data_IF_507628672510
#
_entry.id   IF_507628672510
#
_cell.length_a   1.000
_cell.length_b   1.000
_cell.length_c   1.000
_cell.angle_alpha   90.00
_cell.angle_beta   90.00
_cell.angle_gamma   90.00
#
_symmetry.space_group_name_H-M   'P 1'
#
loop_
_entity.id
_entity.type
_entity.pdbx_description
1 polymer ?
#
# COMPACT_ATOMS: atom_id res chain seq x y z
N UNK A 1 -13.94 2.34 23.35
CA UNK A 1 -13.87 1.69 21.76
C UNK A 1 -15.35 0.78 21.40
N UNK A 2 -15.60 0.85 20.36
CA UNK A 2 -17.00 1.16 19.32
C UNK A 2 -16.50 0.84 17.76
N UNK A 3 -17.23 -0.40 17.49
CA UNK A 3 -17.12 -0.79 16.28
C UNK A 3 -18.22 0.00 15.11
N UNK A 4 -18.00 1.15 15.36
CA UNK A 4 -18.35 2.22 14.87
C UNK A 4 -17.51 2.96 14.15
N UNK A 5 -16.56 3.57 15.17
CA UNK A 5 -14.51 3.77 15.09
C UNK A 5 -14.27 2.89 13.58
N UNK A 6 -13.21 3.20 13.18
CA UNK A 6 -11.85 2.38 12.72
C UNK A 6 -10.70 3.00 13.09
N UNK A 7 -10.02 1.34 13.23
CA UNK A 7 -8.95 1.44 13.33
C UNK A 7 -7.92 0.58 12.17
N UNK A 8 -6.49 0.96 12.78
CA UNK A 8 -4.98 0.15 12.34
C UNK A 8 -4.99 -0.49 13.75
N UNK A 9 -4.98 -1.81 13.60
CA UNK A 9 -4.17 -2.82 14.66
C UNK A 9 -3.40 -2.88 14.25
N UNK A 10 -2.81 -3.10 13.36
CA UNK A 10 -1.42 -3.58 12.69
C UNK A 10 -0.09 -3.15 12.43
N UNK A 11 0.72 -2.64 11.30
CA UNK A 11 1.83 -1.80 11.44
C UNK A 11 1.33 0.02 10.84
N UNK A 12 1.89 0.69 10.96
CA UNK A 12 1.35 1.65 10.05
C UNK A 12 2.63 2.41 8.79
N UNK A 13 3.54 1.95 9.14
CA UNK A 13 4.93 2.20 8.09
C UNK A 13 6.13 1.25 8.05
N UNK A 14 6.25 0.88 6.69
CA UNK A 14 7.85 0.37 6.95
C UNK A 14 8.69 0.20 5.65
N UNK A 15 9.91 -0.33 5.81
CA UNK A 15 10.68 -0.49 4.11
C UNK A 15 9.92 -1.19 3.22
N UNK A 16 9.79 -0.74 1.80
CA UNK A 16 9.19 -1.68 0.70
C UNK A 16 10.80 -1.83 0.16
N UNK A 17 11.45 -0.92 -0.57
CA UNK A 17 12.50 -1.49 -1.14
C UNK A 17 13.89 -0.70 -0.66
N UNK A 18 14.69 -1.45 0.15
CA UNK A 18 16.17 -1.07 0.34
C UNK A 18 17.24 -1.20 -0.40
N UNK A 19 18.17 -0.26 -0.81
CA UNK A 19 19.18 -0.74 -1.06
C UNK A 19 18.91 -1.25 -2.92
N UNK A 20 17.92 -0.93 -3.44
CA UNK A 20 17.64 -1.34 -4.78
C UNK A 20 17.09 -2.42 -5.02
N UNK A 21 17.10 -3.27 -3.83
CA UNK A 21 16.08 -4.58 -3.61
C UNK A 21 15.23 -5.20 -2.10
N UNK A 22 14.01 -5.74 -2.53
CA UNK A 22 13.06 -5.79 -1.74
C UNK A 22 13.29 -5.96 -0.61
N UNK A 23 12.69 -5.41 0.64
CA UNK A 23 13.03 -5.25 2.04
C UNK A 23 12.72 -6.68 2.52
N UNK A 24 13.48 -7.86 3.01
CA UNK A 24 13.44 -9.01 3.46
C UNK A 24 12.41 -9.20 4.11
N UNK A 25 11.42 -8.97 5.09
CA UNK A 25 10.68 -8.43 5.99
C UNK A 25 9.23 -8.10 5.27
N UNK A 26 9.47 -7.75 3.99
CA UNK A 26 8.38 -6.86 3.14
C UNK A 26 6.89 -8.08 3.35
N UNK A 27 7.41 -9.59 3.21
CA UNK A 27 6.38 -10.62 2.99
C UNK A 27 5.30 -10.64 4.22
N UNK A 28 5.78 -10.20 5.16
CA UNK A 28 5.04 -10.11 6.41
C UNK A 28 4.81 -9.05 7.07
N UNK A 29 5.14 -7.78 6.38
CA UNK A 29 4.49 -6.45 6.98
C UNK A 29 3.02 -6.52 6.56
N UNK A 30 1.74 -6.07 7.23
CA UNK A 30 0.36 -5.74 7.35
C UNK A 30 0.20 -4.80 7.88
N UNK A 31 -1.11 -3.89 7.23
CA UNK A 31 -2.06 -3.30 7.55
C UNK A 31 -3.21 -3.13 7.54
N UNK A 32 -3.91 -2.61 8.37
CA UNK A 32 -5.86 -3.02 8.07
C UNK A 32 -6.44 -2.11 8.84
N UNK A 33 -7.79 -1.46 8.34
CA UNK A 33 -9.23 -0.63 8.69
C UNK A 33 -10.29 -1.40 8.91
N UNK A 34 -9.52 -1.47 10.53
CA UNK A 34 -10.90 -2.46 10.80
C UNK A 34 -11.60 -1.73 12.17
N UNK A 35 -12.80 -2.50 12.51
CA UNK A 35 -13.60 -2.24 13.89
C UNK A 35 -12.27 -1.70 15.16
N UNK A 36 -12.73 -0.37 15.89
CA UNK A 36 -12.30 -0.39 17.02
C UNK A 36 -12.76 -1.17 18.01
N UNK A 37 -12.70 -2.48 18.30
CA UNK A 37 -13.09 -3.14 18.98
C UNK A 37 -12.12 -4.76 19.51
N UNK A 38 -12.00 -5.54 20.61
CA UNK A 38 -11.30 -6.35 21.40
C UNK A 38 -11.30 -7.33 20.43
N UNK A 39 -12.12 -7.68 19.94
CA UNK A 39 -12.66 -8.96 19.15
C UNK A 39 -12.71 -8.73 17.45
N UNK A 40 -11.91 -8.33 17.17
CA UNK A 40 -12.02 -7.55 15.58
C UNK A 40 -11.39 -8.96 14.45
N UNK A 41 -10.86 -9.64 15.54
CA UNK A 41 -10.03 -11.21 14.61
C UNK A 41 -11.29 -12.09 13.82
N UNK A 42 -12.76 -11.73 14.81
CA UNK A 42 -13.56 -12.35 14.63
C UNK A 42 -14.58 -11.41 13.28
N UNK A 43 -14.20 -10.87 12.37
CA UNK A 43 -14.37 -10.41 11.31
C UNK A 43 -15.19 -11.61 10.27
N UNK A 44 -16.34 -11.05 9.68
CA UNK A 44 -17.08 -12.20 9.18
C UNK A 44 -16.24 -12.74 7.63
N UNK A 45 -15.86 -14.22 7.37
CA UNK A 45 -15.54 -15.17 6.60
C UNK A 45 -15.56 -14.72 5.15
N UNK A 46 -16.43 -13.32 5.00
CA UNK A 46 -16.91 -13.47 3.43
C UNK A 46 -16.13 -12.38 3.26
N UNK A 47 -15.15 -11.97 3.58
CA UNK A 47 -14.26 -10.94 2.45
C UNK A 47 -13.93 -11.22 1.22
N UNK A 48 -13.80 -10.32 0.49
CA UNK A 48 -13.77 -10.57 -1.21
C UNK A 48 -11.74 -10.56 -1.40
N UNK A 49 -11.91 -11.76 -2.46
CA UNK A 49 -10.58 -11.63 -2.96
C UNK A 49 -9.82 -10.21 -3.27
N UNK A 50 -8.03 -10.02 -2.98
CA UNK A 50 -7.67 -8.95 -2.92
C UNK A 50 -7.72 -8.38 -4.05
N UNK A 51 -8.07 -6.89 -3.89
CA UNK A 51 -7.95 -6.20 -5.15
C UNK A 51 -6.07 -6.00 -5.16
N UNK A 52 -5.64 -5.29 -6.18
CA UNK A 52 -4.46 -4.61 -6.53
C UNK A 52 -4.52 -3.80 -7.15
N UNK A 53 -3.46 -2.96 -6.64
CA UNK A 53 -3.20 -1.62 -7.41
C UNK A 53 -1.34 -1.72 -7.88
N UNK A 54 -1.31 -1.48 -9.00
CA UNK A 54 0.48 -1.77 -9.31
C UNK A 54 1.12 -0.20 -9.99
N UNK A 55 2.11 -0.37 -8.80
CA UNK A 55 2.62 1.00 -9.51
C UNK A 55 4.42 0.93 -9.54
N UNK A 56 4.59 1.23 -10.93
CA UNK A 56 5.86 1.36 -12.26
C UNK A 56 6.60 2.18 -11.95
N UNK A 57 8.07 2.40 -11.63
CA UNK A 57 8.34 3.15 -12.11
C UNK A 57 10.13 2.83 -13.00
N UNK A 58 10.58 3.39 -13.83
CA UNK A 58 11.56 3.03 -14.48
C UNK A 58 12.48 4.56 -14.97
N UNK A 59 13.70 4.05 -14.91
CA UNK A 59 14.09 5.02 -14.97
C UNK A 59 15.59 4.76 -16.28
N UNK A 60 15.04 5.20 -17.46
CA UNK A 60 15.50 4.57 -19.03
C UNK A 60 17.22 4.87 -19.00
N UNK A 61 18.10 4.54 -19.63
CA UNK A 61 19.01 5.19 -20.23
C UNK A 61 18.77 6.00 -21.86
N UNK A 62 19.72 6.88 -22.35
CA UNK A 62 20.00 6.86 -23.39
C UNK A 62 21.20 5.97 -24.06
N UNK A 63 20.69 5.07 -24.69
CA UNK A 63 21.77 4.02 -25.11
C UNK A 63 21.38 3.75 -26.72
N UNK A 64 22.95 3.98 -27.44
CA UNK A 64 22.44 3.14 -28.94
C UNK A 64 21.49 2.60 -29.59
N UNK A 65 21.02 2.87 -30.74
CA UNK A 65 19.65 1.93 -31.06
C UNK A 65 20.06 0.54 -31.21
N UNK A 66 21.29 0.01 -31.60
CA UNK A 66 21.83 -1.14 -31.48
C UNK A 66 21.93 -2.20 -30.24
N UNK A 67 21.81 -0.80 -29.27
CA UNK A 67 22.05 -2.27 -27.82
C UNK A 67 20.47 -1.98 -27.26
N UNK A 68 19.12 -1.63 -27.83
CA UNK A 68 18.12 -1.77 -27.14
C UNK A 68 18.01 -0.69 -25.97
N UNK A 69 16.74 -1.09 -25.69
CA UNK A 69 16.88 -0.44 -24.09
C UNK A 69 17.32 -1.33 -22.78
N UNK A 70 17.80 0.55 -22.17
CA UNK A 70 18.82 -0.29 -20.86
C UNK A 70 17.87 0.34 -19.64
N UNK A 71 17.84 0.24 -18.50
CA UNK A 71 16.84 0.58 -17.44
C UNK A 71 18.27 0.99 -16.31
N UNK A 72 18.31 2.13 -15.41
CA UNK A 72 19.37 2.51 -13.94
C UNK A 72 18.40 1.45 -13.00
N UNK A 73 17.31 2.02 -13.46
CA UNK A 73 16.25 1.71 -12.16
C UNK A 73 15.08 1.32 -13.08
N UNK A 74 14.41 -0.22 -12.30
CA UNK A 74 13.53 -0.55 -12.34
C UNK A 74 12.51 -0.75 -10.99
N UNK A 75 11.40 -0.80 -10.68
CA UNK A 75 10.68 -0.83 -10.16
C UNK A 75 9.23 -1.44 -10.25
N UNK A 76 8.66 -2.62 -9.45
CA UNK A 76 7.32 -2.81 -9.68
C UNK A 76 6.70 -3.28 -8.07
N UNK A 77 5.52 -2.25 -8.05
CA UNK A 77 4.99 -2.52 -6.48
C UNK A 77 3.62 -2.80 -6.90
N UNK A 78 3.52 -3.93 -5.99
CA UNK A 78 1.65 -4.17 -5.59
C UNK A 78 1.05 -3.90 -4.73
N UNK A 79 0.19 -2.88 -4.70
CA UNK A 79 -0.61 -2.78 -3.12
C UNK A 79 -1.64 -3.57 -3.36
N UNK A 80 -1.72 -4.33 -2.41
CA UNK A 80 -2.63 -5.60 -2.20
C UNK A 80 -3.71 -5.38 -0.76
N UNK A 81 -5.17 -5.41 -1.16
CA UNK A 81 -6.05 -5.26 -0.14
C UNK A 81 -7.32 -5.75 0.18
N UNK A 82 -7.40 -6.89 1.03
CA UNK A 82 -8.70 -7.28 1.29
C UNK A 82 -9.77 -6.43 1.54
N UNK A 83 -11.23 -7.05 0.76
CA UNK A 83 -12.10 -5.91 1.41
C UNK A 83 -13.65 -6.49 1.42
N UNK A 84 -14.75 -6.03 2.26
CA UNK A 84 -15.99 -6.26 2.09
C UNK A 84 -16.30 -6.70 3.57
N UNK A 85 -15.10 -6.73 4.37
CA UNK A 85 -15.64 -7.71 5.73
C UNK A 85 -16.32 -6.43 6.74
N UNK A 86 -17.23 -7.40 7.26
CA UNK A 86 -18.17 -7.09 8.35
C UNK A 86 -18.14 -7.71 9.21
N UNK A 87 -18.76 -6.70 10.88
CA UNK A 87 -18.41 -6.82 11.91
C UNK A 87 -19.85 -7.02 12.51
N UNK A 88 -20.55 -8.32 13.12
CA UNK A 88 -21.91 -8.27 13.46
C UNK A 88 -22.99 -7.69 12.48
N UNK A 89 -22.50 -8.37 11.24
CA UNK A 89 -23.65 -8.19 9.94
C UNK A 89 -23.54 -6.80 9.17
N UNK A 90 -22.82 -5.92 10.20
CA UNK A 90 -22.49 -4.80 9.14
C UNK A 90 -21.15 -3.97 9.20
N UNK A 91 -21.19 -2.58 8.73
CA UNK A 91 -20.31 -2.29 7.75
C UNK A 91 -19.33 -2.81 6.83
N UNK A 92 -18.24 -2.11 6.42
CA UNK A 92 -17.43 -3.00 5.57
C UNK A 92 -16.11 -2.22 6.09
N UNK A 93 -14.79 -3.28 5.94
CA UNK A 93 -13.57 -2.90 6.66
C UNK A 93 -12.47 -3.66 6.05
N UNK A 94 -11.08 -3.50 6.36
CA UNK A 94 -10.28 -3.78 5.20
C UNK A 94 -9.17 -4.65 6.33
N UNK A 95 -9.29 -6.08 6.16
CA UNK A 95 -8.47 -6.90 7.35
C UNK A 95 -7.07 -7.35 6.97
N UNK A 96 -7.01 -6.59 5.41
CA UNK A 96 -5.45 -6.63 5.46
C UNK A 96 -5.04 -6.13 4.08
N UNK A 97 -3.63 -5.72 4.22
CA UNK A 97 -3.15 -4.51 3.42
C UNK A 97 -2.08 -4.95 3.35
N UNK A 98 -1.18 -5.27 2.18
CA UNK A 98 0.45 -5.59 2.18
C UNK A 98 0.84 -5.11 0.65
N UNK A 99 2.21 -5.01 0.54
CA UNK A 99 2.99 -4.75 -0.80
C UNK A 99 3.46 -5.92 -0.82
N UNK A 100 3.62 -6.28 -2.30
CA UNK A 100 4.63 -7.20 -2.89
C UNK A 100 5.46 -6.26 -4.00
N UNK A 101 6.81 -6.64 -4.09
CA UNK A 101 7.83 -6.11 -4.98
C UNK A 101 8.10 -7.53 -6.14
N UNK A 102 7.56 -7.36 -6.78
CA UNK A 102 7.89 -8.51 -7.85
C UNK A 102 9.13 -8.29 -8.81
N UNK A 103 9.26 -7.14 -9.08
CA UNK A 103 10.48 -6.14 -9.54
C UNK A 103 11.05 -5.23 -8.94
N UNK A 104 12.56 -5.40 -8.47
CA UNK A 104 13.51 -4.22 -8.08
C UNK A 104 14.21 -4.30 -8.33
N UNK A 105 15.49 -3.43 -9.07
CA UNK A 105 16.63 -3.48 -9.65
C UNK A 105 16.92 -1.78 -10.02
N UNK A 106 18.49 -1.94 -9.27
CA UNK A 106 19.08 -0.67 -9.76
C UNK A 106 20.51 -1.03 -9.83
N UNK A 107 20.94 -0.16 -11.09
CA UNK A 107 21.81 -0.27 -12.07
C UNK A 107 23.17 0.31 -10.98
N UNK A 108 24.54 0.09 -11.66
CA UNK A 108 25.78 0.60 -11.00
C UNK A 108 25.63 2.24 -10.33
N UNK A 109 26.32 2.69 -9.36
CA UNK A 109 25.84 3.91 -8.81
C UNK A 109 24.13 4.42 -8.83
N UNK A 110 23.52 3.76 -8.76
CA UNK A 110 21.93 3.97 -8.58
C UNK A 110 21.62 3.34 -7.07
N UNK A 111 20.65 4.25 -6.76
CA UNK A 111 20.30 3.43 -5.30
C UNK A 111 18.72 4.04 -5.41
N UNK A 112 17.58 3.29 -5.07
CA UNK A 112 16.48 2.98 -5.33
C UNK A 112 15.86 2.54 -3.52
N UNK A 113 15.42 3.18 -2.61
CA UNK A 113 14.65 3.19 -1.61
C UNK A 113 13.17 3.83 -1.30
N UNK A 114 12.18 2.88 -1.05
CA UNK A 114 10.61 3.01 -1.01
C UNK A 114 10.13 2.51 0.22
N UNK A 115 9.74 3.59 0.59
CA UNK A 115 8.79 3.15 1.86
C UNK A 115 7.27 3.08 1.61
N UNK A 116 6.38 2.52 2.40
CA UNK A 116 5.33 2.86 2.60
C UNK A 116 5.08 3.62 4.17
N UNK A 117 3.56 4.22 4.30
CA UNK A 117 2.50 4.88 5.40
C UNK A 117 1.69 4.59 5.02
N UNK A 118 0.57 4.78 5.69
CA UNK A 118 -0.64 4.24 6.42
C UNK A 118 -0.72 5.39 7.40
N UNK A 119 -1.67 5.97 6.82
CA UNK A 119 -2.87 7.48 8.01
C UNK A 119 -3.85 6.43 8.98
N UNK A 120 -3.70 6.83 9.74
CA UNK A 120 -4.69 7.10 11.03
C UNK A 120 -6.19 6.52 10.32
N UNK A 121 -7.03 5.54 9.86
CA UNK A 121 -8.10 5.12 9.39
C UNK A 121 -9.48 5.85 10.04
N UNK A 122 -10.41 6.19 9.21
CA UNK A 122 -11.70 6.52 9.41
C UNK A 122 -12.49 5.76 8.73
N UNK A 123 -13.78 6.53 8.89
CA UNK A 123 -15.12 6.19 8.55
C UNK A 123 -15.33 7.27 7.55
N UNK A 124 -15.86 6.44 6.66
CA UNK A 124 -16.02 7.32 5.03
C UNK A 124 -17.64 7.91 5.01
N UNK A 125 -18.59 7.26 5.66
CA UNK A 125 -19.86 7.93 6.68
C UNK A 125 -20.26 7.79 7.91
N UNK A 126 -19.66 8.70 8.25
CA UNK A 126 -19.79 9.18 9.55
C UNK A 126 -21.21 9.25 9.76
N UNK A 127 -22.08 9.88 9.02
CA UNK A 127 -23.83 9.94 9.24
C UNK A 127 -24.27 9.05 9.64
N UNK A 128 -24.13 7.27 8.56
CA UNK A 128 -24.46 6.17 8.96
C UNK A 128 -23.44 5.36 9.86
N UNK A 129 -23.78 5.32 11.18
CA UNK A 129 -22.58 4.56 12.09
C UNK A 129 -22.83 3.63 12.43
N UNK A 130 -24.44 2.85 11.78
CA UNK A 130 -24.78 1.33 11.69
C UNK A 130 -24.24 0.86 10.41
N UNK A 131 -23.45 1.53 9.55
CA UNK A 131 -22.96 0.82 8.23
C UNK A 131 -21.61 1.59 7.93
N UNK A 132 -20.43 1.35 8.85
CA UNK A 132 -19.40 2.03 9.01
C UNK A 132 -18.88 1.61 7.76
N UNK A 133 -18.36 2.25 6.89
CA UNK A 133 -17.26 2.11 5.66
C UNK A 133 -15.80 3.01 5.96
N UNK A 134 -14.84 1.36 6.34
CA UNK A 134 -13.66 1.97 6.79
C UNK A 134 -12.69 2.62 5.26
N UNK A 135 -12.22 3.79 5.93
CA UNK A 135 -11.27 4.70 4.76
C UNK A 135 -9.62 4.69 5.44
N UNK A 136 -8.95 4.33 4.51
CA UNK A 136 -7.19 4.25 4.41
C UNK A 136 -6.56 5.01 3.85
N UNK A 137 -6.16 6.31 4.14
CA UNK A 137 -4.86 6.85 3.09
C UNK A 137 -3.70 6.29 3.31
N UNK A 138 -3.00 5.94 2.18
CA UNK A 138 -1.81 5.30 2.33
C UNK A 138 -1.08 6.28 1.11
N UNK A 139 0.09 6.71 1.44
CA UNK A 139 1.83 7.07 0.82
C UNK A 139 2.41 5.97 0.71
N UNK A 140 2.77 5.60 -0.41
CA UNK A 140 3.77 5.01 -1.19
C UNK A 140 5.10 5.95 -1.86
N UNK A 141 5.75 6.19 -0.74
CA UNK A 141 6.84 7.34 -1.62
C UNK A 141 8.68 6.83 -1.27
N UNK A 142 9.50 7.49 -1.83
CA UNK A 142 10.57 6.77 -1.93
C UNK A 142 11.60 7.94 -2.56
N UNK A 143 13.06 7.72 -2.62
CA UNK A 143 13.88 7.98 -3.50
C UNK A 143 14.66 7.16 -4.15
N UNK A 144 15.04 8.23 -5.57
CA UNK A 144 15.93 7.33 -6.19
C UNK A 144 17.21 8.51 -6.31
N UNK A 145 18.31 7.51 -6.30
CA UNK A 145 19.26 8.55 -6.13
C UNK A 145 21.00 8.05 -7.10
N UNK A 146 21.50 8.71 -7.75
CA UNK A 146 22.81 8.48 -7.91
C UNK A 146 23.63 9.34 -7.20
N UNK A 147 25.37 9.72 -7.62
CA UNK A 147 26.15 10.60 -7.11
C UNK A 147 25.87 12.18 -7.65
N UNK A 148 24.98 12.12 -8.61
CA UNK A 148 24.80 13.72 -9.51
C UNK A 148 23.06 14.01 -9.33
N UNK A 149 22.23 12.85 -8.87
CA UNK A 149 21.45 12.99 -9.39
C UNK A 149 19.97 12.41 -8.25
N UNK A 150 19.23 13.33 -7.72
CA UNK A 150 18.33 12.65 -6.47
C UNK A 150 16.74 13.23 -6.82
N UNK A 151 16.16 12.05 -7.23
CA UNK A 151 14.33 12.26 -7.80
C UNK A 151 13.73 11.61 -6.27
N UNK A 152 12.71 12.89 -6.02
CA UNK A 152 11.51 11.91 -4.77
C UNK A 152 10.25 11.09 -5.79
N UNK A 153 9.91 10.29 -5.39
CA UNK A 153 8.72 9.57 -6.00
C UNK A 153 7.75 9.29 -4.46
N UNK A 154 6.25 9.66 -5.49
CA UNK A 154 5.37 9.28 -4.26
C UNK A 154 4.14 8.99 -5.19
N UNK A 155 2.90 8.28 -4.38
CA UNK A 155 2.07 7.75 -4.87
C UNK A 155 1.15 7.52 -3.47
N UNK A 156 0.14 8.44 -3.77
CA UNK A 156 -0.79 8.51 -3.18
C UNK A 156 -2.61 7.95 -3.22
N UNK A 157 -2.97 6.43 -2.40
CA UNK A 157 -4.21 6.09 -2.38
C UNK A 157 -4.73 6.56 -1.16
N UNK A 158 -6.28 6.64 -1.30
CA UNK A 158 -7.47 6.39 -0.34
C UNK A 158 -8.26 4.62 -0.68
N UNK A 159 -7.84 4.44 0.17
CA UNK A 159 -8.84 2.34 -0.05
C UNK A 159 -9.85 2.99 1.30
N UNK A 160 -11.12 1.71 0.57
CA UNK A 160 -11.92 2.12 1.30
C UNK A 160 -12.61 0.59 1.27
N UNK A 161 -13.31 0.37 2.44
CA UNK A 161 -13.51 -1.46 3.22
C UNK A 161 -14.55 -1.73 2.32
N UNK A 162 -15.06 -0.64 1.17
CA UNK A 162 -16.50 -1.24 0.23
C UNK A 162 -15.07 -2.40 -1.03
N UNK A 163 -13.76 -2.10 -1.20
CA UNK A 163 -13.41 -2.45 -2.34
C UNK A 163 -12.93 -1.29 -3.33
N UNK A 164 -13.57 0.13 -2.89
CA UNK A 164 -13.33 1.07 -3.95
C UNK A 164 -11.83 2.08 -3.46
N UNK A 165 -11.17 2.82 -4.57
CA UNK A 165 -10.07 2.86 -3.78
C UNK A 165 -10.32 4.59 -4.73
N UNK A 166 -9.60 5.68 -4.32
CA UNK A 166 -8.94 6.71 -5.32
C UNK A 166 -7.52 6.74 -4.90
N UNK A 167 -6.53 7.31 -6.28
CA UNK A 167 -5.00 7.48 -6.17
C UNK A 167 -5.36 9.17 -6.19
N UNK A 168 -4.95 9.64 -5.03
CA UNK A 168 -4.58 10.73 -4.72
C UNK A 168 -3.36 11.32 -5.70
N UNK A 169 -3.12 12.73 -6.02
CA UNK A 169 -1.97 13.39 -6.95
C UNK A 169 -1.46 13.79 -6.31
#
# INVERSE_FOLDING_TARGET
MSWEMVQNAAQAAWHVIKDGEPHQEISTHRANAVPAVDDWQDLGTGFYSPKKIRMTYEWPVNVPEFMGRYVYVDAEILLRFDYGATYKGGGAFIPSIWLEVPQAYTGWSWNLDIDVRFQPPTNANPGDRSRPIARIPVTVSGTVSTYEHRQHLEWGFTLYGNGSWVQDT
#
